data_IF_425113064841
#
_entry.id   IF_425113064841
#
_cell.length_a   1.000
_cell.length_b   1.000
_cell.length_c   1.000
_cell.angle_alpha   90.00
_cell.angle_beta   90.00
_cell.angle_gamma   90.00
#
_symmetry.space_group_name_H-M   'P 1'
#
loop_
_entity.id
_entity.type
_entity.pdbx_description
1 polymer ?
#
# COMPACT_ATOMS: atom_id res chain seq x y z
N UNK A 1 6.15 8.92 5.01
CA UNK A 1 6.81 8.26 5.64
C UNK A 1 7.97 7.50 5.34
N UNK A 2 7.70 5.99 4.77
CA UNK A 2 8.24 4.89 4.38
C UNK A 2 9.38 5.61 3.72
N UNK A 3 9.54 6.68 2.52
CA UNK A 3 10.43 7.12 2.01
C UNK A 3 11.57 8.00 2.43
N UNK A 4 10.78 8.66 3.69
CA UNK A 4 11.21 9.99 4.49
C UNK A 4 13.11 9.80 4.43
N UNK A 5 13.66 8.39 5.40
CA UNK A 5 14.84 8.19 5.19
C UNK A 5 15.73 7.72 4.66
N UNK A 6 15.41 7.39 3.40
CA UNK A 6 15.70 6.46 2.32
C UNK A 6 16.75 7.64 2.00
N UNK A 7 16.96 8.93 1.61
CA UNK A 7 17.94 9.67 1.45
C UNK A 7 19.43 9.92 2.37
N UNK A 8 19.07 9.55 3.94
CA UNK A 8 19.77 9.77 4.83
C UNK A 8 20.47 8.33 5.44
N UNK A 9 19.55 7.13 4.36
CA UNK A 9 19.72 5.71 5.54
C UNK A 9 21.68 5.46 5.67
N UNK A 10 22.24 5.73 4.23
CA UNK A 10 23.74 5.68 4.12
C UNK A 10 24.30 6.35 5.34
N UNK A 11 23.97 7.30 5.65
CA UNK A 11 24.92 8.27 6.84
C UNK A 11 23.99 7.99 8.34
N UNK A 12 23.01 6.98 8.48
CA UNK A 12 22.40 6.49 9.83
C UNK A 12 23.25 6.37 10.62
N UNK A 13 24.05 5.12 10.17
CA UNK A 13 25.01 4.22 10.89
C UNK A 13 26.06 5.52 11.53
N UNK A 14 26.89 6.09 11.17
CA UNK A 14 27.27 7.57 11.46
C UNK A 14 26.48 7.99 12.53
N UNK A 15 25.47 8.47 12.17
CA UNK A 15 24.74 9.85 12.45
C UNK A 15 24.07 9.32 14.46
N UNK A 16 24.03 8.19 14.29
CA UNK A 16 23.19 7.09 15.63
C UNK A 16 24.13 6.52 16.16
N UNK A 17 25.50 6.10 15.78
CA UNK A 17 26.62 5.61 16.39
C UNK A 17 26.38 3.76 16.34
N UNK A 18 25.84 3.68 15.37
CA UNK A 18 25.19 2.07 14.95
C UNK A 18 25.68 1.56 14.11
N UNK A 19 25.38 0.27 13.66
CA UNK A 19 25.95 -0.51 12.53
C UNK A 19 24.73 -0.60 11.61
N UNK A 20 25.41 -0.39 10.17
CA UNK A 20 24.57 -0.48 9.10
C UNK A 20 23.37 -1.58 9.52
N UNK A 21 23.26 -2.86 10.32
CA UNK A 21 22.59 -3.81 9.77
C UNK A 21 21.27 -3.45 11.32
N UNK A 22 21.57 -2.48 12.23
CA UNK A 22 20.79 -1.99 12.96
C UNK A 22 20.18 -0.76 12.79
N UNK A 23 20.51 0.47 11.64
CA UNK A 23 20.09 1.55 10.96
C UNK A 23 18.86 1.10 10.42
N UNK A 24 19.10 -0.23 9.98
CA UNK A 24 17.98 -0.64 8.90
C UNK A 24 16.70 -1.07 10.19
N UNK A 25 16.88 -0.66 10.80
CA UNK A 25 15.50 -0.86 11.71
C UNK A 25 14.16 -0.12 12.14
N UNK A 26 15.02 0.92 11.88
CA UNK A 26 14.22 2.22 11.63
C UNK A 26 13.68 2.28 10.34
N UNK A 27 13.48 1.19 9.19
CA UNK A 27 12.74 1.22 7.89
C UNK A 27 11.40 0.25 8.63
N UNK A 28 12.36 -1.06 8.91
CA UNK A 28 11.69 -1.95 8.92
C UNK A 28 10.55 -1.72 10.22
N UNK A 29 11.07 -1.32 11.43
CA UNK A 29 9.97 -0.61 11.90
C UNK A 29 8.27 -0.35 11.25
N UNK A 30 8.58 0.63 10.91
CA UNK A 30 7.44 1.39 9.96
C UNK A 30 6.71 0.48 9.20
N UNK A 31 7.46 -0.44 8.59
CA UNK A 31 6.93 -1.32 7.62
C UNK A 31 5.93 -2.30 8.74
N UNK A 32 6.40 -2.68 9.42
CA UNK A 32 6.34 -3.90 10.81
C UNK A 32 4.78 -2.95 11.20
N UNK A 33 4.93 -2.34 11.57
CA UNK A 33 3.38 -1.30 12.36
C UNK A 33 2.86 -1.00 11.26
N UNK A 34 3.05 -0.58 10.15
CA UNK A 34 2.03 -0.41 8.58
C UNK A 34 1.04 -1.53 9.02
N UNK A 35 2.19 -2.67 8.29
CA UNK A 35 0.90 -3.58 8.16
C UNK A 35 0.04 -4.48 9.69
N UNK A 36 0.22 -4.19 10.65
CA UNK A 36 -0.37 -4.84 12.27
C UNK A 36 -1.38 -3.57 11.69
N UNK A 37 -1.11 -2.60 11.89
CA UNK A 37 -2.01 -1.15 12.26
C UNK A 37 -3.21 -1.44 11.09
N UNK A 38 -2.71 -1.19 10.04
CA UNK A 38 -4.22 -1.21 8.81
C UNK A 38 -5.07 -2.06 8.59
N UNK A 39 -5.23 -3.26 9.09
CA UNK A 39 -6.41 -3.55 9.80
C UNK A 39 -6.99 -3.95 10.79
N UNK A 40 -5.92 -3.48 12.34
CA UNK A 40 -6.82 -3.22 13.28
C UNK A 40 -7.38 -1.89 13.29
N UNK A 41 -6.71 -0.92 12.84
CA UNK A 41 -7.13 0.29 12.46
C UNK A 41 -8.62 0.64 11.27
N UNK A 42 -9.00 -0.36 10.32
CA UNK A 42 -9.98 -0.41 9.70
C UNK A 42 -10.71 -1.05 10.43
N UNK A 43 -11.05 -2.46 11.44
CA UNK A 43 -11.98 -2.83 12.02
C UNK A 43 -12.39 -1.58 13.18
N UNK A 44 -11.36 -1.50 14.02
CA UNK A 44 -11.63 0.15 14.64
C UNK A 44 -12.72 1.10 14.28
N UNK A 45 -11.90 1.63 12.95
CA UNK A 45 -12.71 2.19 12.02
C UNK A 45 -14.14 1.92 11.71
N UNK A 46 -14.33 0.96 11.45
CA UNK A 46 -16.32 0.49 11.19
C UNK A 46 -16.62 0.39 12.19
N UNK A 47 -16.33 -0.17 13.66
CA UNK A 47 -16.81 -0.47 15.23
C UNK A 47 -17.14 1.30 16.18
N UNK A 48 -15.93 1.83 15.75
CA UNK A 48 -16.18 3.24 16.75
C UNK A 48 -16.03 4.99 15.70
N UNK A 49 -16.02 4.22 14.43
CA UNK A 49 -16.19 5.37 13.78
C UNK A 49 -14.95 5.87 12.75
N UNK A 50 -15.37 6.00 12.07
CA UNK A 50 -13.60 5.94 11.01
C UNK A 50 -13.14 7.09 11.09
N UNK A 51 -13.80 8.04 11.16
CA UNK A 51 -12.88 10.31 11.24
C UNK A 51 -12.68 9.67 13.24
N UNK A 52 -13.16 9.33 13.70
CA UNK A 52 -12.58 9.41 15.02
C UNK A 52 -11.24 8.64 15.17
N UNK A 53 -11.34 7.16 14.29
CA UNK A 53 -9.67 6.66 14.09
C UNK A 53 -9.04 6.84 13.16
N UNK A 54 -9.79 7.46 12.18
CA UNK A 54 -8.30 8.41 11.26
C UNK A 54 -7.41 9.43 11.76
N UNK A 55 -8.33 10.56 13.31
CA UNK A 55 -7.87 11.32 13.89
C UNK A 55 -6.92 10.52 14.95
N UNK A 56 -7.27 9.79 15.09
CA UNK A 56 -6.00 8.81 16.74
C UNK A 56 -4.95 8.20 15.64
N UNK A 57 -5.31 7.49 14.68
CA UNK A 57 -4.30 6.99 13.37
C UNK A 57 -2.86 8.92 13.40
N UNK A 58 -3.78 9.36 12.85
CA UNK A 58 -2.66 10.56 12.87
C UNK A 58 -1.89 11.44 13.76
N UNK A 59 -2.93 11.34 15.02
CA UNK A 59 -2.07 11.86 16.33
C UNK A 59 -1.26 10.62 16.69
N UNK A 60 -0.88 9.25 16.69
CA UNK A 60 -0.08 8.49 17.48
C UNK A 60 1.03 8.86 16.22
N UNK A 61 0.70 8.89 14.94
CA UNK A 61 1.71 9.51 13.86
C UNK A 61 2.51 10.51 14.17
N UNK A 62 1.73 11.62 14.37
CA UNK A 62 2.78 12.70 15.08
C UNK A 62 3.00 13.01 16.27
N UNK A 63 2.90 12.21 17.19
CA UNK A 63 3.56 11.66 18.21
C UNK A 63 5.05 11.03 17.77
N UNK A 64 4.98 9.58 16.86
CA UNK A 64 6.08 9.44 16.41
C UNK A 64 6.73 10.02 16.15
N UNK A 65 6.56 11.29 15.21
CA UNK A 65 7.26 11.72 14.55
C UNK A 65 7.96 12.85 15.34
N UNK A 66 7.32 13.15 16.31
CA UNK A 66 7.70 14.46 17.46
C UNK A 66 9.09 13.55 18.24
N UNK A 67 8.24 12.05 18.46
CA UNK A 67 9.74 11.58 19.43
C UNK A 67 10.84 10.88 18.50
N UNK A 68 10.72 10.83 17.22
CA UNK A 68 11.85 11.11 16.31
C UNK A 68 12.56 12.39 16.11
N UNK A 69 11.89 13.18 15.99
CA UNK A 69 12.65 14.40 16.16
C UNK A 69 13.50 14.82 16.99
N UNK A 70 12.98 14.40 18.36
CA UNK A 70 13.97 14.93 19.50
C UNK A 70 15.08 14.10 20.05
N UNK A 71 14.99 13.08 19.61
CA UNK A 71 16.13 11.76 19.86
C UNK A 71 16.81 11.24 18.92
N UNK A 72 18.22 11.11 19.50
CA UNK A 72 19.34 10.51 18.05
C UNK A 72 19.22 9.18 18.61
N UNK A 73 18.79 8.55 20.25
CA UNK A 73 18.35 7.26 20.51
C UNK A 73 18.26 6.55 19.68
N UNK A 74 18.92 4.95 18.95
CA UNK A 74 18.04 3.92 18.05
C UNK A 74 17.07 3.51 18.85
N UNK A 75 16.92 3.32 19.88
CA UNK A 75 15.41 2.39 20.06
C UNK A 75 14.59 3.27 20.37
N UNK A 76 14.34 4.19 20.47
CA UNK A 76 13.17 5.68 20.85
C UNK A 76 13.23 5.69 19.85
N UNK A 77 14.09 6.29 18.45
CA UNK A 77 13.77 6.41 17.19
C UNK A 77 12.89 5.01 16.32
N UNK A 78 13.21 4.05 16.78
CA UNK A 78 12.56 2.29 16.34
C UNK A 78 11.33 2.23 16.68
N UNK A 79 10.73 3.48 18.02
CA UNK A 79 9.64 3.36 18.36
C UNK A 79 9.03 4.30 17.89
N UNK A 80 9.85 5.59 17.64
CA UNK A 80 9.13 6.50 16.90
C UNK A 80 8.45 6.21 15.49
N UNK A 81 9.48 5.25 15.08
CA UNK A 81 8.64 4.93 13.76
C UNK A 81 7.90 3.99 13.68
N UNK A 82 7.92 3.23 14.73
CA UNK A 82 6.65 2.34 14.49
C UNK A 82 5.32 2.92 14.92
N UNK A 83 5.22 4.18 15.53
CA UNK A 83 4.04 4.76 15.95
C UNK A 83 4.31 5.64 14.40
N UNK A 84 4.87 5.84 13.71
CA UNK A 84 4.54 6.43 12.30
C UNK A 84 3.80 5.46 11.67
N UNK A 85 4.24 4.08 11.73
CA UNK A 85 3.65 3.39 10.73
C UNK A 85 2.00 3.20 10.41
N UNK A 86 0.92 3.86 11.67
CA UNK A 86 -0.34 4.65 11.82
C UNK A 86 -0.57 4.93 10.98
N UNK A 87 -0.01 6.04 10.17
CA UNK A 87 -0.22 6.85 8.67
C UNK A 87 -0.76 5.78 8.31
N UNK A 88 -0.78 4.96 8.05
CA UNK A 88 -1.04 4.24 6.55
C UNK A 88 -2.12 3.57 6.45
N UNK A 89 -3.10 3.32 7.89
CA UNK A 89 -4.56 3.42 8.33
C UNK A 89 -5.25 3.89 7.34
N UNK A 90 -4.79 5.47 7.48
CA UNK A 90 -5.21 6.62 6.51
C UNK A 90 -6.41 6.26 5.20
N UNK A 91 -5.84 5.48 4.41
CA UNK A 91 -6.10 5.45 3.21
C UNK A 91 -7.18 4.10 3.60
N UNK A 92 -7.67 3.04 3.86
CA UNK A 92 -8.75 2.43 3.88
C UNK A 92 -9.74 2.98 4.41
N UNK A 93 -9.05 3.34 5.87
CA UNK A 93 -10.55 4.73 6.88
C UNK A 93 -10.96 5.84 5.58
N UNK A 94 -10.08 6.64 4.85
CA UNK A 94 -10.75 7.44 4.12
C UNK A 94 -11.46 6.80 2.68
N UNK A 95 -10.99 5.65 2.25
CA UNK A 95 -12.11 4.82 1.82
C UNK A 95 -13.06 4.89 1.83
N UNK A 96 -13.21 4.29 3.46
CA UNK A 96 -14.74 3.98 4.01
C UNK A 96 -15.55 5.28 4.22
N UNK A 97 -14.75 6.16 4.78
CA UNK A 97 -15.73 7.57 4.65
C UNK A 97 -16.24 7.97 3.34
N UNK A 98 -15.42 8.01 2.19
CA UNK A 98 -15.86 8.08 1.12
C UNK A 98 -17.06 7.58 0.58
N UNK A 99 -17.30 6.09 0.89
CA UNK A 99 -18.30 5.05 0.53
C UNK A 99 -19.45 5.21 1.22
N UNK A 100 -19.17 5.90 2.45
CA UNK A 100 -20.67 6.19 3.59
C UNK A 100 -21.08 7.17 3.20
N UNK A 101 -20.26 8.60 2.35
CA UNK A 101 -20.64 9.79 2.20
C UNK A 101 -20.70 9.82 0.96
N UNK A 102 -19.76 9.44 -0.12
CA UNK A 102 -20.62 10.41 -1.61
C UNK A 102 -21.11 9.31 -2.54
N UNK A 103 -22.15 10.02 -3.47
CA UNK A 103 -22.69 9.46 -4.14
C UNK A 103 -21.95 8.39 -4.99
N UNK A 104 -22.50 7.27 -5.73
CA UNK A 104 -21.86 6.63 -5.97
C UNK A 104 -21.30 6.90 -7.57
N UNK A 105 -21.22 7.75 -8.32
CA UNK A 105 -21.05 8.54 -9.10
C UNK A 105 -19.99 9.11 -8.66
N UNK A 106 -19.61 9.60 -8.07
CA UNK A 106 -18.12 10.19 -7.49
C UNK A 106 -17.51 9.35 -7.16
N UNK A 107 -18.36 8.20 -6.53
CA UNK A 107 -16.87 7.24 -5.71
C UNK A 107 -15.87 6.88 -6.26
N UNK A 108 -15.58 6.41 -7.52
CA UNK A 108 -15.20 5.80 -8.15
C UNK A 108 -13.55 6.68 -8.35
N UNK A 109 -14.18 8.14 -8.84
CA UNK A 109 -12.95 8.94 -8.91
C UNK A 109 -12.71 9.59 -7.68
N UNK A 110 -13.49 9.83 -6.58
CA UNK A 110 -12.78 9.98 -4.90
C UNK A 110 -11.60 8.89 -4.60
N UNK A 111 -12.54 7.62 -5.10
CA UNK A 111 -10.89 6.65 -5.04
C UNK A 111 -9.61 6.42 -5.55
N UNK A 112 -9.67 6.71 -6.82
CA UNK A 112 -9.00 6.73 -7.74
C UNK A 112 -7.65 8.40 -7.16
N UNK A 113 -8.40 9.24 -6.94
CA UNK A 113 -7.75 10.43 -6.11
C UNK A 113 -6.94 10.18 -4.82
N UNK A 114 -8.10 9.61 -4.12
CA UNK A 114 -6.78 8.75 -2.76
C UNK A 114 -5.93 7.73 -2.56
N UNK A 115 -5.95 6.72 -4.21
CA UNK A 115 -4.95 6.01 -4.43
C UNK A 115 -4.22 6.56 -4.95
N UNK A 116 -4.03 7.56 -5.94
CA UNK A 116 -3.28 8.66 -6.58
C UNK A 116 -2.12 9.62 -5.50
N UNK A 117 -2.80 10.07 -4.61
CA UNK A 117 -1.94 10.20 -3.35
C UNK A 117 -1.29 9.64 -2.57
N UNK A 118 -1.45 8.82 -2.71
CA UNK A 118 0.35 7.36 -1.97
C UNK A 118 1.36 7.95 -3.25
N UNK A 119 1.32 8.06 -4.45
CA UNK A 119 2.16 7.97 -5.47
C UNK A 119 2.68 9.71 -5.79
N UNK A 120 2.02 10.72 -4.87
CA UNK A 120 2.39 12.15 -5.15
C UNK A 120 2.87 12.10 -3.35
N UNK A 121 2.70 11.95 -2.66
CA UNK A 121 3.64 11.46 -1.44
C UNK A 121 4.47 10.95 -1.37
N UNK A 122 4.94 9.93 -2.77
CA UNK A 122 6.23 9.47 -2.84
C UNK A 122 7.35 10.53 -3.61
N UNK A 123 6.75 11.08 -4.83
CA UNK A 123 6.71 12.11 -5.82
C UNK A 123 7.49 13.08 -5.35
N UNK A 124 6.69 13.79 -4.27
CA UNK A 124 7.07 14.97 -3.71
C UNK A 124 8.02 14.49 -2.12
N UNK A 125 7.63 13.84 -1.25
CA UNK A 125 8.89 13.18 -0.31
C UNK A 125 10.40 12.68 -0.06
N UNK A 126 10.28 12.29 -1.89
CA UNK A 126 11.42 11.80 -1.57
C UNK A 126 12.73 12.90 -2.05
N UNK A 127 12.63 13.77 -3.01
CA UNK A 127 13.01 14.97 -3.48
C UNK A 127 12.96 15.95 -2.28
N UNK A 128 12.01 16.00 -1.76
CA UNK A 128 11.87 17.05 -0.25
C UNK A 128 12.93 16.49 0.84
N UNK A 129 12.54 15.12 0.73
CA UNK A 129 13.71 14.81 2.04
C UNK A 129 15.65 14.76 1.67
N UNK A 130 15.32 14.77 0.31
CA UNK A 130 16.99 14.75 -0.41
C UNK A 130 17.52 16.06 -0.18
N UNK A 131 16.49 16.98 0.05
CA UNK A 131 16.91 18.71 -0.50
C UNK A 131 17.28 18.72 1.37
N UNK A 132 16.36 18.16 2.22
CA UNK A 132 16.60 18.51 3.83
C UNK A 132 17.98 17.77 4.13
N UNK A 133 18.20 16.87 3.86
CA UNK A 133 19.76 15.38 4.04
C UNK A 133 20.30 16.67 3.82
N UNK A 134 20.91 17.39 2.53
CA UNK A 134 21.66 17.91 1.92
C UNK A 134 21.96 19.51 2.74
N UNK A 135 21.13 19.91 2.96
CA UNK A 135 21.61 21.36 3.48
C UNK A 135 21.00 21.79 4.86
N UNK A 136 20.28 20.37 5.17
CA UNK A 136 19.86 21.10 6.20
C UNK A 136 20.02 20.09 7.80
N UNK A 137 19.69 19.86 9.40
CA UNK A 137 19.61 18.52 10.28
C UNK A 137 18.44 17.38 9.68
N UNK A 138 19.18 16.73 9.61
CA UNK A 138 17.86 15.65 9.38
C UNK A 138 16.75 15.16 9.97
N UNK A 139 17.02 15.63 11.20
CA UNK A 139 15.81 15.86 12.39
C UNK A 139 14.32 16.45 11.06
N UNK A 140 14.91 17.85 10.95
CA UNK A 140 14.16 18.55 10.15
C UNK A 140 12.71 17.01 9.70
N UNK A 141 13.41 16.75 8.98
CA UNK A 141 12.34 15.71 8.41
C UNK A 141 10.92 15.02 9.10
N UNK A 142 11.26 14.95 10.63
CA UNK A 142 10.19 14.67 11.41
C UNK A 142 9.63 15.88 12.19
N UNK A 143 9.98 17.05 11.92
CA UNK A 143 9.46 18.14 12.79
C UNK A 143 8.30 18.84 10.89
N UNK A 144 8.94 18.33 9.66
CA UNK A 144 8.13 18.59 8.54
C UNK A 144 7.25 17.65 8.77
N UNK A 145 7.38 16.42 8.75
CA UNK A 145 6.29 15.20 8.65
C UNK A 145 5.22 15.52 10.16
N UNK A 146 5.76 15.80 11.29
CA UNK A 146 4.82 16.07 12.38
C UNK A 146 3.55 17.48 12.17
N UNK A 147 4.14 18.45 11.24
CA UNK A 147 3.78 19.33 10.85
C UNK A 147 2.71 19.35 9.97
N UNK A 148 2.89 18.48 8.58
CA UNK A 148 2.15 18.05 7.59
C UNK A 148 0.84 16.73 8.20
N UNK A 149 1.18 16.34 9.40
CA UNK A 149 0.42 15.36 10.04
C UNK A 149 -0.20 16.47 10.99
N UNK A 150 0.03 17.34 11.82
CA UNK A 150 -0.71 18.19 12.47
C UNK A 150 -1.89 19.28 11.48
N UNK A 151 -1.30 19.52 10.34
CA UNK A 151 -2.53 20.05 8.82
C UNK A 151 -3.19 19.35 8.59
N UNK A 152 -2.62 17.82 8.60
CA UNK A 152 -3.67 16.86 7.93
C UNK A 152 -4.72 16.56 9.13
N UNK A 153 -4.39 16.42 10.01
CA UNK A 153 -5.21 16.20 11.50
C UNK A 153 -6.34 17.39 11.70
N UNK A 154 -5.96 18.76 11.39
CA UNK A 154 -6.66 19.86 11.44
C UNK A 154 -7.52 20.33 10.39
N UNK A 155 -7.37 19.58 9.20
CA UNK A 155 -8.22 19.51 7.81
C UNK A 155 -9.47 18.43 7.74
N UNK A 156 -8.75 17.19 8.38
CA UNK A 156 -10.25 16.12 8.60
C UNK A 156 -10.43 16.60 9.91
N UNK A 157 -9.92 17.03 11.06
CA UNK A 157 -11.44 17.92 12.27
C UNK A 157 -12.36 18.44 11.94
N UNK A 158 -12.02 19.74 10.58
CA UNK A 158 -12.85 20.62 10.62
C UNK A 158 -13.96 20.41 9.10
N UNK A 159 -13.05 19.49 7.71
CA UNK A 159 -14.01 18.95 7.10
C UNK A 159 -14.60 17.82 6.68
N UNK A 160 -13.90 16.98 7.75
CA UNK A 160 -14.45 15.82 7.28
C UNK A 160 -15.16 15.10 8.18
N UNK A 161 -16.70 15.03 7.73
CA UNK A 161 -18.08 14.63 8.48
C UNK A 161 -17.98 13.40 9.16
N UNK A 162 -18.33 12.76 10.42
CA UNK A 162 -18.23 11.41 10.58
C UNK A 162 -19.32 10.92 10.56
N UNK A 163 -18.50 9.27 9.93
CA UNK A 163 -19.49 7.92 8.80
C UNK A 163 -20.27 7.51 9.65
N UNK A 164 -21.91 7.41 9.22
CA UNK A 164 -23.18 7.09 9.82
C UNK A 164 -22.83 5.40 9.67
N UNK A 165 -22.09 4.88 9.05
CA UNK A 165 -22.18 3.59 8.74
C UNK A 165 -21.19 3.08 9.65
N UNK A 166 -21.51 2.35 10.81
CA UNK A 166 -21.12 1.43 11.98
C UNK A 166 -21.44 -0.05 12.21
N UNK A 167 -20.28 -1.05 12.25
CA UNK A 167 -20.49 -2.49 12.31
C UNK A 167 -20.71 -2.40 13.84
N UNK A 168 -21.57 -3.49 13.99
CA UNK A 168 -21.96 -3.77 15.24
C UNK A 168 -21.01 -4.98 15.91
N UNK A 169 -21.10 -4.84 17.53
CA UNK A 169 -20.35 -5.99 17.58
C UNK A 169 -19.05 -5.28 18.44
N UNK A 170 -18.22 -6.28 19.12
CA UNK A 170 -17.22 -5.81 19.89
C UNK A 170 -15.95 -6.44 19.42
N UNK A 171 -14.81 -5.00 19.71
CA UNK A 171 -13.38 -5.62 18.87
C UNK A 171 -12.65 -6.64 19.61
N UNK A 172 -12.55 -8.04 18.80
CA UNK A 172 -11.25 -9.00 18.98
C UNK A 172 -10.02 -8.98 19.51
N UNK A 173 -9.93 -8.12 20.84
CA UNK A 173 -8.02 -8.30 21.26
C UNK A 173 -6.93 -9.61 20.47
N UNK A 174 -7.69 -10.74 21.30
CA UNK A 174 -7.12 -11.83 21.03
C UNK A 174 -6.78 -11.72 19.11
N UNK A 175 -7.30 -11.39 18.54
CA UNK A 175 -7.35 -11.66 16.68
C UNK A 175 -6.46 -10.87 16.37
N UNK A 176 -6.58 -9.61 17.54
CA UNK A 176 -5.27 -8.56 16.94
C UNK A 176 -4.23 -8.42 17.11
N UNK A 177 -4.15 -9.14 18.37
CA UNK A 177 -2.99 -9.54 18.53
C UNK A 177 -2.26 -11.12 18.25
N UNK A 178 -3.34 -11.56 17.75
CA UNK A 178 -2.30 -12.68 17.05
C UNK A 178 -2.09 -12.87 15.44
N UNK A 179 -3.07 -11.84 14.94
CA UNK A 179 -2.59 -11.41 13.52
C UNK A 179 -1.36 -10.56 13.33
N UNK A 180 -1.33 -9.19 14.30
CA UNK A 180 -0.32 -8.88 14.28
C UNK A 180 0.74 -9.67 14.51
N UNK A 181 0.88 -10.47 15.35
CA UNK A 181 2.34 -11.20 16.07
C UNK A 181 2.84 -12.31 14.86
N UNK A 182 1.80 -12.57 14.38
CA UNK A 182 2.08 -13.50 13.10
C UNK A 182 2.40 -12.62 12.25
N UNK A 183 2.26 -11.64 11.83
CA UNK A 183 2.88 -10.80 10.53
C UNK A 183 4.22 -10.05 11.29
N UNK A 184 4.40 -9.53 12.27
CA UNK A 184 5.72 -9.39 13.00
C UNK A 184 6.46 -10.47 12.41
N UNK A 185 6.30 -11.77 12.86
CA UNK A 185 7.31 -12.64 12.70
C UNK A 185 7.73 -13.02 10.95
N UNK A 186 6.55 -13.11 10.45
CA UNK A 186 6.95 -13.40 8.64
C UNK A 186 7.68 -11.94 8.24
N UNK A 187 6.84 -10.53 8.42
CA UNK A 187 7.60 -9.59 8.10
C UNK A 187 8.88 -9.90 8.15
N UNK A 188 9.72 -9.75 9.66
CA UNK A 188 10.80 -9.81 10.19
C UNK A 188 11.51 -10.99 9.34
N UNK A 189 10.52 -11.76 8.96
CA UNK A 189 11.65 -13.04 8.19
C UNK A 189 12.27 -12.90 6.96
N UNK A 190 10.99 -12.13 6.45
CA UNK A 190 11.45 -11.57 5.09
C UNK A 190 12.37 -10.36 5.02
N UNK A 191 12.32 -9.92 5.90
CA UNK A 191 12.97 -8.52 5.82
C UNK A 191 14.21 -8.36 6.01
N UNK A 192 14.78 -9.17 6.92
CA UNK A 192 15.77 -9.45 7.55
C UNK A 192 16.39 -10.85 7.27
N UNK A 193 15.88 -12.02 6.59
CA UNK A 193 16.45 -12.80 5.96
C UNK A 193 17.60 -13.03 5.18
N UNK A 194 17.91 -11.83 4.63
CA UNK A 194 18.99 -11.55 3.55
C UNK A 194 20.24 -11.34 4.34
N UNK A 195 20.03 -10.33 5.77
CA UNK A 195 20.51 -9.53 6.79
C UNK A 195 21.36 -11.19 7.49
N UNK A 196 20.29 -12.32 8.06
CA UNK A 196 20.42 -13.18 8.92
C UNK A 196 20.87 -14.29 8.75
N UNK A 197 20.25 -14.45 6.92
CA UNK A 197 20.54 -15.96 5.83
C UNK A 197 19.68 -16.52 5.96
N UNK A 198 18.64 -16.78 4.62
CA UNK A 198 17.77 -17.31 4.22
C UNK A 198 17.59 -18.38 4.87
N UNK A 199 18.62 -19.43 4.89
CA UNK A 199 18.76 -20.44 5.55
C UNK A 199 18.87 -20.92 7.08
N UNK A 200 19.16 -19.58 7.95
CA UNK A 200 19.30 -19.62 9.40
C UNK A 200 18.28 -19.88 10.24
N UNK A 201 18.66 -20.63 11.31
CA UNK A 201 18.21 -21.12 12.37
C UNK A 201 16.72 -20.33 13.18
N UNK A 202 17.19 -18.86 12.83
CA UNK A 202 16.24 -17.49 13.08
C UNK A 202 15.17 -17.16 11.97
N UNK A 203 15.91 -17.42 10.56
CA UNK A 203 15.13 -16.78 9.85
C UNK A 203 13.64 -17.93 9.66
N UNK A 204 14.63 -19.40 9.27
CA UNK A 204 13.51 -19.99 9.53
C UNK A 204 12.87 -20.55 10.64
N UNK A 205 13.15 -20.22 11.86
CA UNK A 205 12.14 -20.53 13.02
C UNK A 205 11.07 -19.13 12.96
N UNK A 206 11.50 -18.35 12.59
CA UNK A 206 10.29 -16.99 12.04
C UNK A 206 9.40 -16.79 11.44
N UNK A 207 9.72 -18.06 10.15
CA UNK A 207 8.73 -18.48 8.94
C UNK A 207 7.58 -19.75 9.74
N UNK A 208 8.45 -20.32 10.85
CA UNK A 208 7.63 -21.58 11.41
C UNK A 208 6.69 -20.84 12.18
N UNK A 209 7.29 -20.21 12.99
CA UNK A 209 6.81 -19.42 13.80
C UNK A 209 5.43 -18.42 13.61
N UNK A 210 5.40 -17.95 12.59
CA UNK A 210 4.93 -17.31 11.50
C UNK A 210 3.56 -18.31 11.13
N UNK A 211 3.87 -19.14 10.32
CA UNK A 211 2.93 -20.33 9.86
C UNK A 211 1.85 -20.69 10.93
N UNK A 212 2.43 -21.08 12.08
CA UNK A 212 1.89 -21.39 13.14
C UNK A 212 0.90 -20.67 13.82
N UNK A 213 1.66 -19.51 14.18
CA UNK A 213 0.50 -18.33 14.73
C UNK A 213 -0.41 -18.18 13.33
N UNK A 214 -0.29 -17.55 12.49
CA UNK A 214 -1.30 -17.12 11.52
C UNK A 214 -2.03 -18.48 10.71
N UNK A 215 -1.73 -19.60 11.24
CA UNK A 215 -2.66 -20.63 10.94
C UNK A 215 -3.81 -21.25 12.02
N UNK A 216 -3.24 -21.11 13.44
CA UNK A 216 -3.80 -21.20 14.82
C UNK A 216 -4.70 -19.79 14.84
N UNK A 217 -4.59 -18.82 14.42
CA UNK A 217 -5.17 -17.22 14.53
C UNK A 217 -5.91 -17.59 13.74
N UNK A 218 -5.94 -18.17 12.29
CA UNK A 218 -7.51 -18.43 11.52
C UNK A 218 -8.24 -19.23 11.81
N UNK A 219 -7.60 -20.16 12.42
CA UNK A 219 -9.42 -21.12 12.60
C UNK A 219 -9.34 -20.42 13.98
N UNK A 220 -9.44 -19.96 15.33
CA UNK A 220 -10.00 -18.83 15.76
C UNK A 220 -11.12 -17.80 15.25
N UNK A 221 -10.39 -16.87 14.08
CA UNK A 221 -10.96 -16.30 13.18
C UNK A 221 -12.70 -17.07 12.71
N UNK A 222 -12.54 -17.76 12.37
CA UNK A 222 -13.38 -18.77 11.64
C UNK A 222 -14.59 -19.10 12.65
N UNK A 223 -14.32 -19.62 13.91
CA UNK A 223 -15.09 -19.61 15.05
C UNK A 223 -15.59 -18.38 15.70
N UNK A 224 -14.82 -17.21 15.56
CA UNK A 224 -15.71 -16.01 16.16
C UNK A 224 -16.73 -15.72 15.37
N UNK A 225 -17.71 -15.28 16.32
CA UNK A 225 -18.93 -14.51 15.94
C UNK A 225 -18.43 -12.57 15.23
N UNK A 226 -18.00 -12.16 15.72
CA UNK A 226 -17.58 -10.87 15.29
C UNK A 226 -15.65 -10.78 15.51
N UNK A 227 -15.20 -11.30 13.97
CA UNK A 227 -13.86 -11.67 14.08
C UNK A 227 -13.18 -10.16 13.58
N UNK A 228 -12.26 -10.12 13.86
CA UNK A 228 -11.06 -9.02 13.63
C UNK A 228 -11.21 -8.71 11.86
N UNK A 229 -11.23 -10.11 11.24
CA UNK A 229 -10.64 -10.03 9.58
C UNK A 229 -11.54 -11.16 9.69
N UNK A 230 -13.25 -11.03 8.52
CA UNK A 230 -14.20 -11.65 8.60
C UNK A 230 -13.09 -12.61 6.88
N UNK A 231 -12.48 -13.98 7.64
CA UNK A 231 -12.02 -14.64 6.78
C UNK A 231 -12.85 -15.29 5.67
N UNK A 232 -14.15 -15.55 5.84
CA UNK A 232 -14.89 -16.31 5.12
C UNK A 232 -15.22 -15.11 4.20
N UNK A 233 -15.40 -13.85 4.48
CA UNK A 233 -15.58 -12.88 2.88
C UNK A 233 -14.28 -12.53 2.47
N UNK A 234 -13.22 -12.78 3.50
CA UNK A 234 -11.73 -12.92 2.92
C UNK A 234 -11.50 -13.84 0.99
N UNK A 235 -12.27 -15.08 1.75
CA UNK A 235 -11.98 -16.10 1.25
C UNK A 235 -13.22 -16.51 -0.36
N UNK A 236 -13.55 -15.06 -0.08
CA UNK A 236 -14.92 -15.17 -1.11
C UNK A 236 -14.01 -14.84 -2.79
N UNK A 237 -14.24 -15.56 -3.72
CA UNK A 237 -13.17 -15.22 -4.68
C UNK A 237 -13.00 -14.16 -5.15
N UNK A 238 -13.72 -13.16 -5.06
CA UNK A 238 -13.81 -11.45 -5.69
C UNK A 238 -12.56 -11.08 -5.09
N UNK A 239 -12.95 -11.42 -3.57
CA UNK A 239 -12.08 -10.66 -2.60
C UNK A 239 -10.89 -11.46 -2.52
N UNK A 240 -10.58 -12.67 -2.44
CA UNK A 240 -9.24 -13.14 -2.59
C UNK A 240 -8.55 -13.23 -3.92
N UNK A 241 -9.32 -13.08 -5.35
CA UNK A 241 -8.29 -13.24 -6.29
C UNK A 241 -8.41 -11.14 -6.61
N UNK A 242 -8.88 -10.21 -5.57
CA UNK A 242 -8.21 -8.74 -5.82
C UNK A 242 -7.18 -8.76 -4.58
N UNK A 243 -7.22 -9.37 -3.29
CA UNK A 243 -5.90 -9.51 -2.49
C UNK A 243 -4.94 -9.67 -3.23
N UNK A 244 -4.92 -11.02 -4.08
CA UNK A 244 -3.60 -11.98 -4.65
C UNK A 244 -3.11 -10.75 -5.74
N UNK A 245 -4.03 -10.15 -6.49
CA UNK A 245 -3.73 -8.91 -7.33
C UNK A 245 -2.85 -8.21 -6.70
N UNK A 246 -3.76 -7.80 -5.61
CA UNK A 246 -3.14 -6.51 -5.31
C UNK A 246 -1.53 -6.89 -4.52
N UNK A 247 -1.45 -8.24 -4.25
CA UNK A 247 0.16 -8.69 -3.87
C UNK A 247 1.05 -8.77 -5.03
N UNK A 248 0.65 -9.56 -5.96
CA UNK A 248 1.48 -8.77 -7.19
C UNK A 248 1.78 -7.57 -7.78
N UNK A 249 0.94 -6.72 -7.27
CA UNK A 249 0.70 -5.18 -7.77
C UNK A 249 2.08 -4.80 -6.79
N UNK A 250 1.85 -4.89 -5.69
CA UNK A 250 3.00 -4.23 -4.70
C UNK A 250 4.31 -5.06 -5.03
N UNK A 251 4.39 -6.22 -5.25
CA UNK A 251 5.56 -6.31 -5.68
C UNK A 251 6.20 -5.99 -6.97
N UNK A 252 5.75 -5.32 -8.11
CA UNK A 252 5.98 -5.01 -8.95
C UNK A 252 6.01 -3.25 -8.67
N UNK A 253 5.24 -2.49 -7.93
CA UNK A 253 5.67 -1.17 -7.50
C UNK A 253 6.95 -1.13 -6.70
N UNK A 254 6.74 -1.74 -5.87
CA UNK A 254 8.27 -1.45 -5.22
C UNK A 254 9.31 -2.04 -5.77
N UNK A 255 9.53 -2.78 -6.95
CA UNK A 255 10.77 -3.29 -7.85
C UNK A 255 11.21 -1.64 -8.56
N UNK A 256 10.76 -0.96 -9.13
CA UNK A 256 10.90 0.36 -9.69
C UNK A 256 11.35 1.68 -8.59
N UNK A 257 10.55 1.63 -7.29
CA UNK A 257 11.29 2.38 -6.29
C UNK A 257 12.63 2.14 -5.60
N UNK A 258 12.77 1.23 -6.00
CA UNK A 258 14.65 0.69 -5.29
C UNK A 258 15.29 0.74 -6.40
N UNK A 259 14.98 0.57 -7.61
CA UNK A 259 15.92 -0.01 -8.94
C UNK A 259 16.42 1.84 -9.39
N UNK A 260 15.18 2.08 -9.88
CA UNK A 260 15.69 3.40 -10.64
C UNK A 260 16.51 4.50 -9.53
N UNK A 261 16.37 4.98 -8.85
CA UNK A 261 17.10 5.45 -7.49
C UNK A 261 18.75 4.93 -7.62
N UNK A 262 18.71 3.77 -7.06
CA UNK A 262 20.07 3.12 -7.30
C UNK A 262 20.73 3.54 -8.60
N UNK A 263 19.96 3.00 -9.33
CA UNK A 263 20.66 2.83 -11.32
C UNK A 263 21.47 4.60 -11.59
N UNK A 264 20.14 5.35 -11.08
CA UNK A 264 20.70 6.78 -11.34
C UNK A 264 21.88 7.73 -10.64
N UNK A 265 21.89 6.74 -8.96
CA UNK A 265 22.92 7.32 -8.10
C UNK A 265 24.39 6.83 -8.83
N UNK A 266 24.13 5.27 -8.87
CA UNK A 266 25.49 4.54 -9.49
C UNK A 266 26.26 5.64 -9.94
N UNK A 267 27.86 5.78 -9.96
CA UNK A 267 28.73 6.58 -10.34
C UNK A 267 28.88 6.24 -11.76
N UNK A 268 29.15 6.78 -12.63
CA UNK A 268 29.35 6.30 -14.36
C UNK A 268 30.81 5.83 -14.60
N UNK A 269 31.95 5.76 -13.65
CA UNK A 269 33.23 4.90 -13.65
C UNK A 269 32.58 3.26 -13.46
N UNK A 270 31.14 3.11 -13.34
CA UNK A 270 30.92 1.40 -13.11
C UNK A 270 29.93 1.27 -14.74
N UNK A 271 30.62 1.91 -15.44
CA UNK A 271 29.95 1.67 -17.21
C UNK A 271 28.85 1.80 -17.42
N UNK A 272 27.75 1.55 -15.93
CA UNK A 272 26.04 1.23 -16.37
C UNK A 272 25.51 2.83 -15.28
N UNK A 273 26.29 3.07 -14.30
CA UNK A 273 25.54 3.94 -13.24
C UNK A 273 25.69 4.99 -14.25
N UNK A 274 24.33 6.52 -14.01
CA UNK A 274 24.28 7.61 -14.42
C UNK A 274 24.66 8.93 -13.84
N UNK A 275 25.32 8.43 -12.87
CA UNK A 275 25.75 9.40 -11.55
C UNK A 275 25.33 11.04 -11.20
N UNK A 276 23.88 10.41 -11.12
CA UNK A 276 23.08 11.73 -10.58
C UNK A 276 23.42 11.91 -9.43
N UNK A 277 22.95 13.41 -8.64
CA UNK A 277 22.75 13.65 -7.48
C UNK A 277 21.35 12.97 -6.42
N UNK A 278 21.51 12.26 -5.23
CA UNK A 278 19.95 11.57 -4.59
C UNK A 278 18.62 12.80 -4.68
N UNK A 279 19.13 14.01 -5.02
CA UNK A 279 18.04 14.77 -5.48
C UNK A 279 17.85 14.94 -6.91
N UNK A 280 18.31 14.65 -7.79
CA UNK A 280 18.17 14.70 -9.54
C UNK A 280 17.39 12.87 -9.42
N UNK A 281 18.04 12.14 -8.82
CA UNK A 281 17.33 10.92 -8.98
C UNK A 281 15.87 10.86 -8.32
N UNK A 282 15.64 11.57 -7.30
CA UNK A 282 14.37 12.08 -6.32
C UNK A 282 13.26 12.37 -7.65
N UNK A 283 14.24 13.84 -8.13
CA UNK A 283 13.43 14.06 -9.42
C UNK A 283 12.87 13.19 -10.25
N UNK A 284 13.54 12.74 -10.87
CA UNK A 284 13.60 11.20 -11.78
C UNK A 284 12.70 10.17 -11.25
N UNK A 285 12.53 10.08 -10.59
CA UNK A 285 11.15 9.15 -9.96
C UNK A 285 9.93 10.04 -9.65
N UNK A 286 10.20 10.88 -9.51
CA UNK A 286 8.78 11.77 -8.90
C UNK A 286 7.94 12.21 -10.32
N UNK A 287 7.95 11.31 -11.61
CA UNK A 287 6.72 11.42 -12.57
C UNK A 287 6.08 10.14 -12.07
N UNK A 288 6.44 9.39 -11.65
CA UNK A 288 5.65 7.90 -11.17
C UNK A 288 4.42 8.39 -10.86
N UNK A 289 4.38 9.02 -9.33
CA UNK A 289 3.73 9.86 -8.79
C UNK A 289 2.66 10.61 -9.33
N UNK A 290 3.29 11.85 -10.43
CA UNK A 290 2.46 13.05 -11.45
C UNK A 290 1.76 11.65 -11.97
N UNK A 291 2.27 10.93 -12.94
CA UNK A 291 1.30 10.03 -14.04
C UNK A 291 0.21 9.40 -12.76
N UNK A 292 0.23 9.07 -11.78
CA UNK A 292 -0.97 8.47 -10.82
C UNK A 292 -2.01 9.40 -10.83
N UNK A 293 -1.61 10.79 -11.22
CA UNK A 293 -2.52 11.52 -10.34
C UNK A 293 -3.37 12.10 -11.91
N UNK A 294 -2.22 12.07 -12.99
CA UNK A 294 -3.06 12.53 -14.47
C UNK A 294 -3.67 11.91 -15.22
N UNK A 295 -3.54 10.33 -15.07
CA UNK A 295 -4.34 9.16 -15.47
C UNK A 295 -5.99 9.22 -14.61
N UNK A 296 -6.25 9.96 -13.24
CA UNK A 296 -7.39 9.75 -12.80
C UNK A 296 -8.22 10.16 -13.72
N UNK A 297 -8.27 11.15 -14.74
CA UNK A 297 -10.13 11.25 -15.56
C UNK A 297 -9.47 9.96 -16.01
N UNK A 298 -8.73 9.37 -17.57
CA UNK A 298 -8.73 8.15 -17.66
C UNK A 298 -9.25 6.79 -17.47
N UNK A 299 -8.74 6.64 -16.02
CA UNK A 299 -9.32 6.14 -14.97
C UNK A 299 -11.03 6.21 -14.55
N UNK A 300 -11.27 7.50 -14.66
CA UNK A 300 -12.39 7.27 -14.17
C UNK A 300 -13.62 7.04 -15.37
N UNK A 301 -13.12 7.53 -16.64
CA UNK A 301 -13.68 7.10 -17.98
C UNK A 301 -14.11 5.53 -17.75
N UNK A 302 -12.89 4.93 -17.79
CA UNK A 302 -12.52 3.43 -17.85
C UNK A 302 -13.64 2.97 -16.75
N UNK A 303 -13.74 2.91 -15.62
CA UNK A 303 -14.22 2.68 -15.01
C UNK A 303 -15.95 2.70 -15.13
N UNK A 304 -16.29 4.37 -15.52
CA UNK A 304 -17.63 4.01 -16.19
C UNK A 304 -18.04 3.45 -16.81
N UNK A 305 -17.58 2.74 -18.28
CA UNK A 305 -17.53 2.27 -19.10
C UNK A 305 -17.53 0.76 -19.52
N UNK A 306 -16.05 0.52 -18.52
CA UNK A 306 -16.02 -1.24 -18.58
C UNK A 306 -15.48 -1.89 -17.25
N UNK A 307 -15.44 -1.08 -16.09
CA UNK A 307 -15.84 -1.38 -14.90
C UNK A 307 -13.82 -1.75 -14.27
N UNK A 308 -13.94 -1.63 -13.16
CA UNK A 308 -12.89 -1.36 -12.39
C UNK A 308 -11.25 -2.64 -12.92
N UNK A 309 -12.43 -3.59 -12.90
CA UNK A 309 -11.79 -5.35 -13.42
C UNK A 309 -10.55 -4.76 -15.13
N UNK A 310 -11.51 -4.00 -15.90
CA UNK A 310 -10.74 -3.64 -16.83
C UNK A 310 -10.05 -3.01 -16.55
N UNK A 311 -9.93 -1.68 -15.63
CA UNK A 311 -8.61 -0.44 -15.58
C UNK A 311 -7.22 -1.31 -14.90
N UNK A 312 -7.70 -2.10 -14.16
CA UNK A 312 -6.83 -2.72 -13.31
C UNK A 312 -5.56 -3.94 -14.82
N UNK A 313 -6.60 -4.27 -15.57
CA UNK A 313 -5.99 -5.19 -16.39
C UNK A 313 -4.97 -4.09 -17.17
N UNK A 314 -6.13 -3.42 -18.18
CA UNK A 314 -5.45 -2.15 -18.59
C UNK A 314 -3.58 -1.56 -17.82
N UNK A 315 -3.51 -1.38 -16.62
CA UNK A 315 -3.18 -0.40 -15.96
C UNK A 315 -1.67 -2.05 -15.62
N UNK A 316 -1.94 -2.90 -15.57
CA UNK A 316 -0.56 -4.08 -15.14
C UNK A 316 -0.27 -4.07 -16.56
N UNK A 317 -1.00 -3.91 -17.83
CA UNK A 317 -0.86 -4.45 -19.16
C UNK A 317 0.27 -3.02 -19.67
N UNK A 318 0.24 -1.88 -18.90
CA UNK A 318 0.97 -0.68 -19.26
C UNK A 318 2.15 -0.70 -18.24
N UNK A 319 2.15 -1.52 -17.21
CA UNK A 319 3.21 -1.60 -16.51
C UNK A 319 4.41 -2.88 -16.99
N UNK A 320 3.85 -3.81 -17.61
CA UNK A 320 4.94 -4.95 -18.22
C UNK A 320 5.68 -3.98 -19.30
N UNK A 321 4.65 -3.42 -19.99
CA UNK A 321 5.49 -2.57 -21.33
C UNK A 321 6.43 -1.74 -20.80
N UNK A 322 6.54 -0.58 -19.76
CA UNK A 322 7.20 -0.06 -19.12
C UNK A 322 8.61 -0.81 -18.72
N UNK A 323 8.12 -1.95 -18.22
CA UNK A 323 9.28 -2.87 -17.42
C UNK A 323 9.83 -3.46 -18.56
N UNK A 324 9.17 -3.69 -19.58
CA UNK A 324 9.86 -4.72 -20.53
C UNK A 324 10.99 -3.76 -21.30
N UNK A 325 10.33 -2.70 -21.70
CA UNK A 325 11.14 -1.26 -21.85
C UNK A 325 11.79 -1.06 -21.22
N UNK A 326 11.97 -1.04 -20.24
CA UNK A 326 13.09 -0.52 -18.65
C UNK A 326 14.18 -1.36 -19.25
N UNK A 327 13.56 -2.82 -19.34
CA UNK A 327 15.34 -3.82 -19.62
C UNK A 327 16.22 -3.32 -20.64
N UNK A 328 15.85 -2.61 -22.02
CA UNK A 328 16.76 -2.22 -22.25
C UNK A 328 17.14 -0.52 -22.25
N UNK A 329 16.03 0.25 -21.78
CA UNK A 329 16.33 1.55 -21.33
C UNK A 329 16.82 1.94 -20.09
N UNK A 330 18.42 1.52 -19.90
CA UNK A 330 18.87 2.04 -18.68
C UNK A 330 20.31 2.97 -18.88
N UNK A 331 20.57 3.40 -20.50
CA UNK A 331 21.38 4.13 -20.24
C UNK A 331 21.38 5.79 -20.32
N UNK A 332 20.76 6.04 -20.11
CA UNK A 332 20.62 7.68 -20.27
C UNK A 332 19.33 8.22 -19.17
N UNK A 333 19.64 9.26 -18.52
CA UNK A 333 18.70 9.70 -17.17
C UNK A 333 16.69 9.67 -18.36
N UNK A 334 16.90 10.65 -19.33
CA UNK A 334 15.91 10.58 -20.19
C UNK A 334 15.34 9.64 -20.15
N UNK A 335 15.99 8.16 -20.23
CA UNK A 335 15.09 6.89 -20.46
C UNK A 335 14.75 6.70 -19.64
N UNK A 336 14.95 6.40 -18.28
CA UNK A 336 14.81 6.16 -16.71
C UNK A 336 13.59 6.77 -16.61
N UNK A 337 13.56 7.87 -17.06
CA UNK A 337 11.87 9.23 -16.89
C UNK A 337 10.91 8.76 -17.58
N UNK A 338 11.32 8.37 -18.75
CA UNK A 338 10.06 7.82 -19.50
C UNK A 338 9.53 6.59 -19.06
N UNK A 339 10.45 5.51 -18.54
CA UNK A 339 10.29 4.24 -18.13
C UNK A 339 9.07 4.58 -16.38
N UNK A 340 9.48 5.80 -15.96
CA UNK A 340 9.03 6.13 -14.71
C UNK A 340 7.58 6.42 -14.89
N UNK A 341 7.48 7.35 -16.24
CA UNK A 341 6.23 7.80 -16.99
C UNK A 341 5.18 6.83 -17.39
N UNK A 342 5.45 5.50 -17.60
CA UNK A 342 4.88 4.57 -18.46
C UNK A 342 4.49 3.55 -17.31
N UNK A 343 5.45 3.13 -16.19
CA UNK A 343 4.87 2.56 -14.92
C UNK A 343 3.92 3.26 -14.37
N UNK A 344 4.46 4.21 -14.49
CA UNK A 344 3.78 5.61 -13.34
C UNK A 344 2.15 5.78 -13.44
N UNK A 345 1.86 5.65 -14.88
CA UNK A 345 0.30 5.57 -15.67
C UNK A 345 -0.31 4.16 -15.25
N UNK A 346 0.45 2.86 -15.85
CA UNK A 346 0.19 1.77 -14.98
C UNK A 346 -0.36 1.50 -13.77
N UNK A 347 0.54 2.06 -13.01
CA UNK A 347 0.06 2.30 -11.36
C UNK A 347 -1.03 2.66 -11.18
N UNK A 348 -0.63 3.84 -11.55
CA UNK A 348 -2.25 5.14 -11.11
C UNK A 348 -3.49 3.96 -11.56
N UNK A 349 -3.52 3.11 -13.01
CA UNK A 349 -4.74 2.68 -13.47
C UNK A 349 -5.36 1.31 -12.10
N UNK A 350 -3.96 0.66 -12.39
CA UNK A 350 -3.91 -0.80 -11.20
C UNK A 350 -4.40 -0.23 -9.68
N UNK A 351 -3.83 0.35 -9.22
CA UNK A 351 -3.90 0.96 -7.66
C UNK A 351 -5.38 1.18 -7.56
N UNK A 352 -5.94 1.99 -8.40
CA UNK A 352 -7.28 2.88 -8.22
C UNK A 352 -7.95 1.75 -8.46
N UNK A 353 -8.40 0.88 -9.25
CA UNK A 353 -8.44 -0.26 -9.42
C UNK A 353 -9.08 -1.35 -7.95
N UNK A 354 -8.34 -1.20 -7.17
CA UNK A 354 -8.04 -1.98 -6.07
C UNK A 354 -9.60 -2.09 -4.96
N UNK A 355 -9.46 -0.89 -4.68
CA UNK A 355 -10.34 -0.35 -3.86
C UNK A 355 -11.78 -0.27 -4.12
N UNK A 356 -11.96 0.04 -5.78
CA UNK A 356 -13.20 -0.19 -6.27
C UNK A 356 -13.77 -1.90 -6.16
N UNK A 357 -12.75 -2.59 -6.51
CA UNK A 357 -12.75 -4.05 -6.49
C UNK A 357 -13.52 -4.67 -4.91
N UNK A 358 -12.42 -3.99 -4.35
CA UNK A 358 -13.45 -4.32 -2.68
C UNK A 358 -14.50 -3.89 -2.41
N UNK A 359 -14.76 -2.67 -2.27
CA UNK A 359 -15.66 -2.08 -1.97
C UNK A 359 -16.66 -3.14 -2.75
N UNK A 360 -16.72 -3.21 -3.88
CA UNK A 360 -18.25 -3.94 -4.65
C UNK A 360 -18.61 -5.33 -3.94
N UNK A 361 -17.35 -5.85 -3.53
CA UNK A 361 -17.14 -7.14 -3.51
C UNK A 361 -17.95 -7.19 -1.62
N UNK A 362 -17.86 -6.27 -1.06
CA UNK A 362 -17.84 -6.42 0.91
C UNK A 362 -19.29 -4.98 0.86
N UNK A 363 -19.76 -5.43 2.42
CA UNK A 363 -20.47 -4.89 2.84
C UNK A 363 -20.22 -3.58 3.56
N UNK A 364 -21.08 -2.33 3.35
CA UNK A 364 -20.48 -1.33 4.21
C UNK A 364 -19.94 -0.75 5.66
N UNK A 365 -20.57 -2.23 6.01
CA UNK A 365 -20.34 -1.99 7.35
C UNK A 365 -18.70 -2.89 7.81
N UNK A 366 -17.91 -3.25 6.57
CA UNK A 366 -17.38 -4.40 7.05
C UNK A 366 -15.79 -3.51 5.72
N UNK A 367 -16.02 -2.47 5.30
CA UNK A 367 -15.27 -1.49 4.14
C UNK A 367 -14.02 -1.23 5.01
N UNK A 368 -13.85 -0.44 6.14
CA UNK A 368 -12.62 -0.46 6.70
C UNK A 368 -11.46 -1.73 7.06
N UNK A 369 -12.09 -2.75 7.14
CA UNK A 369 -11.70 -4.13 7.77
C UNK A 369 -10.84 -4.52 6.44
N UNK A 370 -12.11 -4.79 5.01
CA UNK A 370 -11.85 -5.09 3.91
C UNK A 370 -10.84 -4.36 3.34
N UNK A 371 -10.32 -3.10 3.32
CA UNK A 371 -9.65 -2.59 2.33
C UNK A 371 -8.37 -2.35 3.39
N UNK A 372 -8.27 -1.95 4.79
CA UNK A 372 -7.64 -2.96 5.12
C UNK A 372 -6.76 -3.73 5.38
N UNK A 373 -6.89 -5.34 5.17
CA UNK A 373 -6.70 -6.61 4.84
C UNK A 373 -5.97 -6.15 2.96
N UNK A 374 -6.58 -5.87 2.38
CA UNK A 374 -6.40 -5.52 0.51
C UNK A 374 -4.86 -4.81 0.69
N UNK A 375 -4.83 -3.68 1.87
CA UNK A 375 -3.53 -2.70 2.07
C UNK A 375 -2.54 -3.48 2.45
N UNK A 376 -2.44 -3.90 3.40
CA UNK A 376 -1.75 -5.56 4.01
C UNK A 376 -1.11 -6.37 3.39
N UNK A 377 -2.11 -6.77 2.55
CA UNK A 377 -1.56 -7.97 1.25
C UNK A 377 -0.76 -7.00 0.73
N UNK A 378 -0.92 -6.15 0.40
CA UNK A 378 0.05 -4.76 -0.82
C UNK A 378 1.53 -4.84 -0.54
N UNK A 379 1.37 -4.58 1.20
CA UNK A 379 2.30 -4.70 2.00
C UNK A 379 3.27 -5.39 1.77
N UNK A 380 2.98 -6.97 2.21
CA UNK A 380 3.61 -8.05 1.86
C UNK A 380 3.92 -8.50 0.82
N UNK A 381 3.36 -7.51 -0.15
CA UNK A 381 4.20 -7.28 -1.38
C UNK A 381 5.42 -6.72 -1.55
N UNK A 382 5.22 -5.54 -1.30
CA UNK A 382 6.18 -4.93 -1.01
C UNK A 382 7.33 -5.04 -0.22
N UNK A 383 7.36 -5.96 0.97
CA UNK A 383 8.29 -6.55 1.70
C UNK A 383 8.78 -7.52 0.88
N UNK A 384 8.13 -8.86 0.30
CA UNK A 384 8.84 -9.52 -0.58
C UNK A 384 9.34 -9.23 -1.47
N UNK A 385 9.02 -8.01 -2.61
CA UNK A 385 10.15 -7.14 -3.60
C UNK A 385 11.13 -6.79 -2.88
N UNK A 386 11.07 -6.02 -1.97
CA UNK A 386 12.14 -5.94 -1.19
C UNK A 386 13.47 -6.63 -0.91
N UNK A 387 12.94 -7.87 -0.40
CA UNK A 387 13.95 -8.78 -0.05
C UNK A 387 14.34 -9.56 -1.17
N UNK A 388 13.46 -9.89 -2.34
CA UNK A 388 13.70 -10.56 -3.85
C UNK A 388 15.08 -9.42 -4.37
N UNK A 389 14.49 -8.24 -4.55
CA UNK A 389 15.52 -7.16 -5.32
C UNK A 389 16.42 -6.89 -4.48
N UNK A 390 16.54 -7.26 -3.10
CA UNK A 390 17.74 -6.96 -2.78
C UNK A 390 18.75 -8.09 -2.68
N UNK A 391 18.14 -9.17 -2.79
CA UNK A 391 19.33 -10.22 -2.77
C UNK A 391 19.52 -10.65 -4.24
N UNK A 392 18.98 -10.16 -5.45
CA UNK A 392 19.15 -10.23 -6.71
C UNK A 392 19.94 -9.36 -6.44
N UNK A 393 20.36 -8.09 -6.35
CA UNK A 393 21.48 -7.28 -6.67
C UNK A 393 22.91 -7.24 -6.05
N UNK A 394 22.64 -8.17 -4.65
CA UNK A 394 23.24 -8.61 -3.94
C UNK A 394 24.09 -9.76 -4.40
N UNK A 395 23.36 -10.90 -5.11
CA UNK A 395 24.01 -11.98 -5.66
C UNK A 395 24.59 -11.57 -7.70
N UNK A 396 24.38 -10.18 -7.97
CA UNK A 396 24.71 -9.86 -9.52
C UNK A 396 25.52 -8.78 -9.08
N UNK A 397 25.97 -8.55 -7.49
CA UNK A 397 27.10 -7.31 -7.50
C UNK A 397 28.53 -7.68 -8.20
N UNK A 398 28.74 -6.40 -8.71
CA UNK A 398 30.53 -6.70 -9.42
C UNK A 398 31.32 -5.90 -8.80
N UNK A 399 32.85 -6.01 -9.09
CA UNK A 399 33.64 -5.29 -8.55
C UNK A 399 34.31 -4.15 -9.48
N UNK A 400 34.19 -3.25 -9.02
CA UNK A 400 34.08 -1.46 -9.92
C UNK A 400 35.11 -1.02 -9.26
N UNK A 401 36.50 -0.82 -9.63
CA UNK A 401 37.37 -0.64 -8.42
C UNK A 401 37.45 -0.58 -7.16
N UNK A 402 37.43 0.14 -6.26
CA UNK A 402 37.53 0.13 -4.71
C UNK A 402 35.80 -0.52 -3.84
N UNK A 403 34.85 -0.05 -5.06
CA UNK A 403 33.56 -0.62 -4.74
C UNK A 403 32.79 -1.52 -5.12
N UNK A 404 32.06 -2.41 -4.66
CA UNK A 404 31.16 -3.48 -4.61
C UNK A 404 29.95 -2.82 -5.23
N UNK A 405 28.90 -3.49 -6.65
CA UNK A 405 27.95 -2.26 -6.90
C UNK A 405 27.25 -3.19 -7.90
N UNK A 406 25.55 -3.41 -7.90
CA UNK A 406 25.31 -3.81 -8.44
C UNK A 406 25.14 -3.99 -10.22
N UNK A 407 25.50 -5.11 -10.50
CA UNK A 407 25.47 -5.13 -12.04
C UNK A 407 24.46 -4.74 -12.61
N UNK A 408 24.61 -4.14 -13.88
CA UNK A 408 23.41 -4.18 -14.98
C UNK A 408 22.17 -5.28 -15.30
N UNK A 409 22.91 -6.66 -15.34
CA UNK A 409 21.94 -7.61 -15.05
C UNK A 409 21.13 -7.84 -14.25
N UNK A 410 21.45 -7.24 -12.92
CA UNK A 410 20.95 -7.86 -11.73
C UNK A 410 19.56 -6.81 -11.71
N UNK A 411 19.74 -5.36 -12.57
CA UNK A 411 18.58 -4.45 -12.69
C UNK A 411 17.51 -4.96 -13.45
N UNK A 412 18.00 -5.86 -14.47
CA UNK A 412 17.29 -6.23 -15.21
C UNK A 412 16.82 -7.42 -15.09
N UNK A 413 16.76 -8.31 -14.01
CA UNK A 413 16.53 -9.15 -13.72
C UNK A 413 15.57 -9.03 -12.92
N UNK A 414 15.73 -7.90 -11.56
CA UNK A 414 14.66 -7.28 -10.72
C UNK A 414 13.20 -6.89 -11.61
N UNK A 415 13.67 -5.91 -12.79
CA UNK A 415 12.66 -5.90 -13.63
C UNK A 415 11.85 -6.89 -14.49
N UNK A 416 12.80 -7.88 -14.53
CA UNK A 416 11.85 -9.87 -15.04
C UNK A 416 11.18 -9.82 -13.58
N UNK A 417 11.57 -9.83 -12.60
CA UNK A 417 10.69 -9.70 -11.33
C UNK A 417 9.16 -9.25 -11.22
N UNK A 418 9.41 -7.84 -11.73
CA UNK A 418 8.53 -7.00 -11.81
C UNK A 418 7.43 -7.71 -12.84
N UNK A 419 8.05 -7.90 -14.05
CA UNK A 419 7.26 -8.75 -15.31
C UNK A 419 6.16 -10.15 -14.89
N UNK A 420 6.68 -10.49 -13.93
CA UNK A 420 6.50 -12.02 -13.57
C UNK A 420 5.63 -12.46 -12.47
N UNK A 421 5.84 -10.98 -11.27
CA UNK A 421 3.96 -10.71 -10.84
C UNK A 421 3.21 -10.18 -11.62
N UNK A 422 3.28 -9.14 -12.63
CA UNK A 422 2.30 -8.50 -12.91
C UNK A 422 1.49 -9.80 -13.93
N UNK A 423 2.53 -10.59 -15.15
CA UNK A 423 1.91 -11.44 -15.28
C UNK A 423 0.83 -12.58 -14.37
N UNK A 424 1.33 -12.98 -13.38
CA UNK A 424 0.52 -13.49 -12.64
C UNK A 424 -0.52 -12.45 -12.16
N UNK A 425 -0.36 -11.32 -11.78
CA UNK A 425 -1.57 -10.85 -11.52
C UNK A 425 -2.59 -10.69 -12.57
N UNK A 426 -2.18 -10.38 -13.81
CA UNK A 426 -3.15 -10.73 -14.80
C UNK A 426 -3.68 -11.79 -14.86
N UNK A 427 -3.24 -12.53 -14.78
CA UNK A 427 -3.81 -14.45 -14.91
C UNK A 427 -5.04 -14.24 -13.93
N UNK A 428 -4.46 -13.95 -12.19
CA UNK A 428 -5.40 -13.78 -11.27
C UNK A 428 -7.19 -12.83 -11.82
N UNK A 429 -6.49 -11.61 -12.27
CA UNK A 429 -7.36 -10.53 -12.59
C UNK A 429 -8.32 -10.95 -13.90
N UNK A 430 -7.99 -11.93 -15.07
CA UNK A 430 -8.78 -12.92 -15.73
C UNK A 430 -10.30 -13.53 -15.57
N UNK A 431 -10.05 -14.19 -14.18
CA UNK A 431 -10.42 -15.10 -13.21
C UNK A 431 -11.39 -14.14 -12.80
N UNK A 432 -11.84 -12.75 -12.06
CA UNK A 432 -12.57 -12.09 -12.21
C UNK A 432 -13.47 -11.72 -12.36
N UNK A 433 -14.86 -11.63 -12.28
CA UNK A 433 -15.97 -11.64 -12.84
C UNK A 433 -16.24 -10.26 -13.24
N UNK A 434 -16.92 -10.28 -14.60
CA UNK A 434 -16.53 -9.22 -15.43
C UNK A 434 -18.29 -8.48 -15.24
N UNK A 435 -18.17 -6.82 -14.90
CA UNK A 435 -19.52 -5.72 -14.36
C UNK A 435 -20.54 -6.57 -15.19
N UNK A 436 -20.61 -7.16 -16.25
CA UNK A 436 -21.41 -7.42 -17.22
C UNK A 436 -22.89 -8.74 -16.53
N UNK A 437 -21.33 -9.28 -16.11
CA UNK A 437 -22.40 -10.78 -15.09
C UNK A 437 -23.07 -10.31 -13.94
N UNK A 438 -22.79 -9.72 -12.92
CA UNK A 438 -23.60 -9.20 -11.96
C UNK A 438 -25.26 -8.23 -12.17
N UNK A 439 -25.26 -7.57 -13.36
CA UNK A 439 -26.53 -7.44 -13.39
C UNK A 439 -27.39 -8.05 -13.93
N UNK A 440 -27.14 -9.38 -14.47
CA UNK A 440 -28.32 -10.16 -15.05
C UNK A 440 -28.62 -11.57 -14.42
N UNK A 441 -28.14 -11.21 -12.31
CA UNK A 441 -28.66 -11.93 -11.62
C UNK A 441 -30.79 -12.19 -11.22
N UNK A 442 -31.02 -13.09 -11.94
CA UNK A 442 -32.48 -13.30 -11.98
C UNK A 442 -33.48 -12.93 -10.67
N UNK A 443 -32.96 -12.51 -9.51
CA UNK A 443 -33.27 -12.38 -8.38
C UNK A 443 -33.60 -10.68 -7.88
N UNK A 444 -33.43 -9.88 -8.56
CA UNK A 444 -33.33 -8.73 -7.95
C UNK A 444 -35.09 -7.80 -8.83
N UNK A 445 -35.83 -8.19 -9.08
CA UNK A 445 -36.92 -7.91 -10.43
C UNK A 445 -38.40 -8.01 -9.83
N UNK A 446 -38.25 -9.07 -8.55
CA UNK A 446 -39.69 -9.12 -8.52
C UNK A 446 -40.20 -8.39 -6.83
N UNK A 447 -39.93 -7.75 -5.92
CA UNK A 447 -40.07 -6.61 -5.15
C UNK A 447 -40.19 -5.36 -5.29
N UNK A 448 -40.85 -5.23 -6.08
CA UNK A 448 -41.44 -3.71 -6.55
C UNK A 448 -42.77 -3.41 -7.05
N UNK A 449 -43.43 -4.79 -7.30
CA UNK A 449 -45.22 -4.84 -7.25
C UNK A 449 -45.47 -5.25 -5.83
N UNK A 450 -45.53 -4.16 -5.27
CA UNK A 450 -46.61 -4.03 -4.19
C UNK A 450 -48.04 -4.01 -4.75
N UNK A 451 -48.36 -4.84 -3.47
CA UNK A 451 -50.34 -5.20 -3.87
C UNK A 451 -51.21 -3.94 -4.15
N UNK A 452 -51.54 -3.95 -5.51
CA UNK A 452 -52.57 -2.65 -5.73
C UNK A 452 -53.41 -3.06 -4.54
N UNK A 453 -53.73 -1.37 -4.01
CA UNK A 453 -54.81 -1.26 -3.11
C UNK A 453 -55.72 -1.33 -3.73
N UNK A 454 -57.13 -1.99 -4.04
CA UNK A 454 -58.53 -1.80 -4.61
C UNK A 454 -58.77 -0.88 -3.42
N UNK A 455 -60.09 -0.31 -4.07
CA UNK A 455 -60.68 1.11 -3.69
C UNK A 455 -61.61 -0.24 -3.37
N UNK A 456 -62.78 0.19 -1.96
CA UNK A 456 -63.89 -0.18 -1.32
C UNK A 456 -64.96 0.38 -2.32
N UNK A 457 -65.69 -0.48 -2.86
CA UNK A 457 -67.06 0.28 -3.55
C UNK A 457 -68.07 1.07 -2.47
N UNK A 458 -68.27 1.65 -3.13
CA UNK A 458 -69.40 2.61 -1.82
C UNK A 458 -70.66 1.71 -1.84
N UNK A 459 -70.89 1.74 -0.47
CA UNK A 459 -72.18 1.33 0.53
C UNK A 459 -73.23 1.67 0.21
N UNK A 460 -74.56 0.83 -0.64
CA UNK A 460 -75.70 0.93 -1.03
C UNK A 460 -76.53 1.38 0.42
N UNK A 461 -77.04 2.52 0.38
CA UNK A 461 -77.76 2.75 1.78
C UNK A 461 -79.47 2.25 1.60
N UNK A 462 -79.69 1.59 2.34
CA UNK A 462 -81.25 1.04 2.64
C UNK A 462 -82.46 2.11 2.96
N UNK A 463 -83.12 1.58 2.54
CA UNK A 463 -84.92 2.17 2.39
C UNK A 463 -85.35 1.90 3.56
#
# INVERSE_FOLDING_TARGET
MQTLLIPVLADLPALLDTTPADATWLLTATLLASAVSTPVMGRLGDLFGKRRMLLAGLAVMIAGSLLCAFTDDLVTMIAGRALQGFATSAVPLGIGIMRDRLPREKLGTAMALMSSSIGMGSALGLPAAALVAQHADWHLLFFGSAGIGLLSMALTFFLVPESPVRAVGRFDWPGAIGLGAGLVALLLAITKGGVWGWSSATTLGLFALAFVILFLWGMAELRIAAPLVDLRTTARRDVLLTNLAAFMLGIAFYVITLVLPQLLQLPTSTGHGLGQSMVVAGLCVAPIGIMMILVTPVYARILATWGPKTAMIIGMIVMVIGYGAGIGLMNAVWQTVAVAVVVGAGIGLAYSSLPALIVRAVDQTQTGAANGMNTLTRSVGTSMSSALTGMVLAHTSQRSGSLIVPSISGFRIAFGIAIGALLGGLLLAGFLPSARAADHSPGARDDQDGPETRDPAPAKEPR
#
